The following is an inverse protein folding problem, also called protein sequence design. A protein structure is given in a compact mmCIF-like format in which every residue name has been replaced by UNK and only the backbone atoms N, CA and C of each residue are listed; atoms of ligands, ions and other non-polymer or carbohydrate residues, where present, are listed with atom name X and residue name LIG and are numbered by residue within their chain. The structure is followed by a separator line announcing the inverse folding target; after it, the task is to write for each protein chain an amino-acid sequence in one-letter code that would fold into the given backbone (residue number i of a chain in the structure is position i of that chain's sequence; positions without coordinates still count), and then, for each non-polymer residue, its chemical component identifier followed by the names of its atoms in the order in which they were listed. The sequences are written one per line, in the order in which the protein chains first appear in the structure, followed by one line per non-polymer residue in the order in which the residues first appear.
data_IF_055422624663
#
_entry.id   IF_055422624663
#
_cell.length_a   1.000
_cell.length_b   1.000
_cell.length_c   1.000
_cell.angle_alpha   90.00
_cell.angle_beta   90.00
_cell.angle_gamma   90.00
#
_symmetry.space_group_name_H-M   'P 1'
#
loop_
_entity.id
_entity.type
_entity.pdbx_description
1 polymer ?
#
# COMPACT_ATOMS: atom_id res chain seq x y z
N UNK A 1 -25.88 15.07 -18.70
CA UNK A 1 -24.66 15.09 -17.77
C UNK A 1 -24.41 14.15 -16.99
N UNK A 2 -23.81 12.96 -17.02
CA UNK A 2 -23.46 11.80 -16.45
C UNK A 2 -22.74 12.39 -15.18
N UNK A 3 -23.92 11.81 -14.23
CA UNK A 3 -23.24 12.36 -12.83
C UNK A 3 -22.21 11.52 -12.39
N UNK A 4 -21.43 12.14 -12.28
CA UNK A 4 -19.91 11.83 -12.24
C UNK A 4 -19.73 11.58 -10.90
N UNK A 5 -19.65 10.81 -9.77
CA UNK A 5 -18.54 10.71 -8.52
C UNK A 5 -18.02 11.48 -8.37
N UNK A 6 -17.44 12.24 -7.34
CA UNK A 6 -16.11 12.75 -7.28
C UNK A 6 -15.25 11.67 -6.03
N UNK A 7 -14.26 12.00 -6.28
CA UNK A 7 -12.94 11.28 -5.16
C UNK A 7 -12.10 12.01 -4.65
N UNK A 8 -12.72 11.73 -3.56
CA UNK A 8 -11.47 12.38 -2.84
C UNK A 8 -10.76 11.64 -1.70
N UNK A 9 -10.11 12.17 -0.81
CA UNK A 9 -9.21 11.56 -0.03
C UNK A 9 -9.27 11.66 1.85
N UNK A 10 -9.65 10.39 2.43
CA UNK A 10 -9.68 10.65 4.32
C UNK A 10 -8.56 11.85 4.49
N UNK A 11 -7.26 10.81 4.05
CA UNK A 11 -6.07 11.82 4.30
C UNK A 11 -5.47 11.68 3.16
N UNK A 12 -5.35 12.82 1.83
CA UNK A 12 -4.45 12.80 1.11
C UNK A 12 -3.16 12.25 1.10
N UNK A 13 -2.31 13.08 2.06
CA UNK A 13 -0.48 12.92 2.14
C UNK A 13 -0.57 11.66 2.18
N UNK A 14 -1.49 10.49 3.20
CA UNK A 14 -0.37 9.38 4.05
C UNK A 14 -1.61 8.57 2.82
N UNK A 15 -2.25 8.76 1.84
CA UNK A 15 -2.83 8.01 0.39
C UNK A 15 -2.12 8.19 -0.59
N UNK A 16 -1.00 9.17 -0.87
CA UNK A 16 -0.58 9.58 -2.00
C UNK A 16 0.72 8.87 -1.48
N UNK A 17 1.27 8.75 -0.40
CA UNK A 17 2.46 8.22 0.12
C UNK A 17 2.03 6.44 -0.45
N UNK A 18 0.67 6.04 0.12
CA UNK A 18 0.72 4.25 0.20
C UNK A 18 0.72 4.11 -2.12
N UNK A 19 -0.11 5.15 -2.11
CA UNK A 19 0.38 4.89 -3.69
C UNK A 19 1.36 5.12 -4.16
N UNK A 20 2.55 5.89 -3.91
CA UNK A 20 3.48 5.68 -4.63
C UNK A 20 4.36 4.18 -4.61
N UNK A 21 3.88 4.02 -3.40
CA UNK A 21 4.70 2.67 -2.76
C UNK A 21 3.59 1.58 -3.41
N UNK A 22 2.74 1.55 -3.62
CA UNK A 22 2.11 0.72 -4.70
C UNK A 22 2.23 0.45 -6.16
N UNK A 23 3.20 1.55 -6.80
CA UNK A 23 3.27 1.96 -7.99
C UNK A 23 4.78 1.22 -7.95
N UNK A 24 5.49 1.15 -7.01
CA UNK A 24 7.03 1.16 -6.80
C UNK A 24 7.27 -0.63 -6.62
N UNK A 25 6.34 -1.43 -5.59
CA UNK A 25 6.59 -2.48 -5.27
C UNK A 25 5.31 -3.26 -6.25
N UNK A 26 4.16 -2.61 -6.61
CA UNK A 26 3.23 -3.54 -7.21
C UNK A 26 2.91 -2.66 -8.51
N UNK A 27 3.24 -2.49 -9.99
CA UNK A 27 2.72 -1.94 -10.81
C UNK A 27 1.52 -2.65 -11.45
N UNK A 28 0.99 -3.62 -11.41
CA UNK A 28 -0.23 -4.04 -11.62
C UNK A 28 -1.30 -4.10 -11.43
N UNK A 29 -1.32 -3.76 -9.32
CA UNK A 29 -2.37 -3.42 -8.85
C UNK A 29 -2.09 -1.72 -9.27
N UNK A 30 -1.54 -1.45 -9.34
CA UNK A 30 -1.37 0.68 -9.55
C UNK A 30 -2.13 0.30 -10.87
N UNK A 31 -2.13 -0.14 -11.56
CA UNK A 31 -2.67 0.48 -13.36
C UNK A 31 -4.22 -0.18 -13.30
N UNK A 32 -4.55 -1.41 -12.22
CA UNK A 32 -6.09 -1.73 -12.16
C UNK A 32 -6.39 -0.32 -11.85
N UNK A 33 -5.76 -0.22 -10.68
CA UNK A 33 -6.30 1.37 -9.76
C UNK A 33 -6.80 2.39 -10.59
N UNK A 34 -5.73 2.80 -11.54
CA UNK A 34 -5.83 4.19 -11.54
C UNK A 34 -6.94 4.15 -12.98
N UNK A 35 -6.50 2.82 -14.22
CA UNK A 35 -7.04 2.52 -15.53
C UNK A 35 -8.64 2.01 -15.40
N UNK A 36 -8.66 1.38 -14.13
CA UNK A 36 -10.00 0.60 -14.70
C UNK A 36 -11.08 1.06 -13.54
N UNK A 37 -10.46 1.52 -12.33
CA UNK A 37 -11.45 1.22 -10.78
C UNK A 37 -11.76 2.66 -11.16
N UNK A 38 -10.73 4.05 -10.91
CA UNK A 38 -11.03 5.35 -10.47
C UNK A 38 -12.19 5.74 -11.93
N UNK A 39 -11.88 5.30 -12.85
CA UNK A 39 -13.14 5.75 -13.82
C UNK A 39 -14.11 5.21 -13.37
N UNK A 40 -14.39 3.71 -13.10
CA UNK A 40 -15.60 2.93 -12.89
C UNK A 40 -16.00 3.68 -11.45
N UNK A 41 -15.42 3.84 -10.70
CA UNK A 41 -16.15 5.21 -9.58
C UNK A 41 -16.51 6.15 -9.68
N UNK A 42 -15.89 6.96 -10.79
CA UNK A 42 -16.91 8.09 -11.23
C UNK A 42 -18.10 8.02 -12.24
N UNK A 43 -18.00 6.76 -12.73
CA UNK A 43 -19.42 6.55 -13.34
C UNK A 43 -20.40 5.72 -12.74
N UNK A 44 -19.98 5.47 -11.35
CA UNK A 44 -21.06 4.90 -10.18
C UNK A 44 -21.12 3.56 -10.07
N UNK A 45 -20.20 2.67 -10.76
CA UNK A 45 -19.78 1.06 -10.38
C UNK A 45 -19.10 0.84 -9.23
N UNK A 46 -19.56 0.50 -8.37
CA UNK A 46 -18.44 0.30 -7.22
C UNK A 46 -17.88 -1.22 -6.72
N UNK A 47 -17.02 -1.46 -7.08
CA UNK A 47 -16.66 -3.26 -7.33
C UNK A 47 -15.78 -2.95 -5.56
N UNK A 48 -16.19 -4.42 -5.42
CA UNK A 48 -15.40 -4.76 -4.18
C UNK A 48 -16.71 -5.30 -3.50
N UNK A 49 -16.34 -5.75 -2.21
CA UNK A 49 -17.33 -6.56 -0.78
C UNK A 49 -17.60 -5.15 0.04
N UNK A 50 -18.74 -5.40 0.21
CA UNK A 50 -19.60 -4.93 1.42
C UNK A 50 -18.92 -4.94 2.58
N UNK A 51 -18.56 -4.19 3.32
CA UNK A 51 -18.05 -4.17 5.10
C UNK A 51 -19.19 -3.51 5.77
N UNK A 52 -19.70 -2.66 6.00
CA UNK A 52 -20.60 -2.18 6.43
C UNK A 52 -21.62 -1.05 5.17
N UNK A 53 -23.04 -0.97 5.94
CA UNK A 53 -23.88 -0.20 5.04
C UNK A 53 -24.59 0.72 6.12
N UNK A 54 -24.54 1.97 6.32
CA UNK A 54 -25.89 2.23 7.07
C UNK A 54 -26.67 3.34 6.25
N UNK A 55 -28.07 2.31 6.47
CA UNK A 55 -28.94 2.83 5.20
C UNK A 55 -29.80 4.69 5.85
N UNK A 56 -29.15 4.68 6.93
CA UNK A 56 -29.83 5.97 7.47
C UNK A 56 -28.94 7.64 6.74
N UNK A 57 -27.92 7.03 6.86
CA UNK A 57 -27.20 8.04 6.39
C UNK A 57 -26.77 8.20 4.33
N UNK A 58 -26.84 7.06 3.76
CA UNK A 58 -26.29 6.39 2.59
C UNK A 58 -25.27 6.69 2.56
N UNK A 59 -24.31 5.41 3.50
CA UNK A 59 -23.02 5.76 3.54
C UNK A 59 -22.87 4.18 3.44
N UNK A 60 -21.88 3.62 2.32
CA UNK A 60 -21.67 2.20 2.15
C UNK A 60 -20.04 1.92 2.30
N UNK A 61 -19.40 1.32 3.17
CA UNK A 61 -18.11 1.23 2.82
C UNK A 61 -17.55 0.13 2.34
N UNK A 62 -17.01 -0.06 1.59
CA UNK A 62 -16.49 -1.60 0.41
C UNK A 62 -14.52 -1.55 0.91
N UNK A 63 -14.53 -2.85 0.59
CA UNK A 63 -13.14 -3.39 0.26
C UNK A 63 -12.82 -3.75 -0.88
N UNK A 64 -11.70 -3.16 -1.78
CA UNK A 64 -11.49 -3.68 -3.10
C UNK A 64 -10.07 -4.27 -3.13
N UNK A 65 -10.11 -5.91 -3.32
CA UNK A 65 -8.91 -6.63 -3.45
C UNK A 65 -8.45 -6.63 -4.80
N UNK A 66 -7.33 -5.59 -4.80
CA UNK A 66 -6.58 -5.65 -6.25
C UNK A 66 -5.90 -6.67 -6.38
N UNK A 67 -6.09 -6.80 -7.58
CA UNK A 67 -5.27 -7.53 -8.16
C UNK A 67 -3.62 -7.64 -8.38
N UNK A 68 -2.48 -8.57 -7.49
CA UNK A 68 -1.93 -8.65 -7.01
C UNK A 68 -1.09 -9.50 -7.59
N UNK A 69 0.57 -8.48 -7.84
CA UNK A 69 1.41 -10.35 -8.10
C UNK A 69 1.84 -11.30 -7.31
N UNK A 70 1.93 -12.20 -8.04
CA UNK A 70 2.18 -13.75 -6.55
C UNK A 70 2.84 -13.56 -6.12
N UNK A 71 4.19 -13.22 -6.36
CA UNK A 71 5.56 -12.89 -5.34
C UNK A 71 5.18 -12.35 -4.58
N UNK A 72 4.57 -10.73 -4.76
CA UNK A 72 3.94 -9.88 -3.52
C UNK A 72 3.12 -10.43 -2.92
N UNK A 73 2.15 -10.81 -2.99
CA UNK A 73 0.99 -11.74 -2.31
C UNK A 73 1.08 -12.65 -1.45
N UNK A 74 2.22 -13.32 -1.41
CA UNK A 74 2.94 -14.21 -0.76
C UNK A 74 3.77 -13.92 0.72
N UNK A 75 4.50 -13.16 -0.14
CA UNK A 75 5.10 -12.25 1.27
C UNK A 75 4.58 -11.30 2.24
N UNK A 76 3.78 -10.48 1.69
CA UNK A 76 2.72 -9.00 1.74
C UNK A 76 1.93 -9.28 2.04
N UNK A 77 1.03 -10.41 1.38
CA UNK A 77 -0.67 -10.50 0.96
C UNK A 77 -0.92 -9.47 0.21
N UNK A 78 -2.25 -9.75 -0.50
CA UNK A 78 -2.96 -8.73 -1.52
C UNK A 78 -3.15 -7.83 -0.97
N UNK A 79 -2.73 -6.50 -2.15
CA UNK A 79 -3.56 -5.08 -1.70
C UNK A 79 -4.33 -4.88 -1.64
N UNK A 80 -5.18 -4.43 -0.60
CA UNK A 80 -6.68 -4.13 -0.59
C UNK A 80 -6.78 -3.37 -0.62
N UNK A 81 -7.78 -1.88 -1.02
CA UNK A 81 -8.61 -0.78 -1.04
C UNK A 81 -9.73 -0.77 -0.70
N UNK A 82 -9.15 0.18 0.79
CA UNK A 82 -10.71 0.62 1.78
C UNK A 82 -11.04 1.87 1.08
N UNK A 83 -12.41 2.04 0.97
CA UNK A 83 -13.35 3.11 0.26
C UNK A 83 -14.38 3.35 0.69
N UNK A 84 -14.70 4.23 1.02
CA UNK A 84 -16.68 5.03 1.58
C UNK A 84 -17.34 5.80 0.30
N UNK A 85 -18.23 4.79 0.12
CA UNK A 85 -19.17 5.78 -1.09
C UNK A 85 -20.48 6.32 -0.04
N UNK A 86 -20.46 8.08 -0.03
CA UNK A 86 -20.99 8.77 0.03
C UNK A 86 -22.70 8.75 -1.42
N UNK A 87 -23.50 7.66 -1.11
CA UNK A 87 -24.44 8.24 -2.30
C UNK A 87 -25.20 9.66 -2.70
N UNK A 88 -26.05 10.10 -1.84
CA UNK A 88 -26.18 11.19 -1.18
C UNK A 88 -25.60 12.38 -2.08
N UNK A 89 -24.30 12.34 -1.32
CA UNK A 89 -22.85 13.36 -1.75
C UNK A 89 -22.70 12.97 -3.19
N UNK A 90 -22.55 12.24 -3.79
CA UNK A 90 -22.08 11.27 -5.06
C UNK A 90 -20.60 11.89 -4.82
N UNK A 91 -20.10 11.25 -3.58
CA UNK A 91 -18.68 11.43 -3.34
C UNK A 91 -18.22 9.89 -2.76
N UNK A 92 -16.91 9.48 -3.36
CA UNK A 92 -15.92 8.03 -3.18
C UNK A 92 -14.72 8.86 -2.59
N UNK A 93 -15.27 8.58 -0.89
CA UNK A 93 -14.02 8.63 -0.31
C UNK A 93 -13.02 7.51 0.15
N UNK A 94 -12.00 8.01 -0.34
CA UNK A 94 -10.53 6.56 -0.43
C UNK A 94 -10.18 6.47 0.90
N UNK A 95 -10.15 5.97 1.92
CA UNK A 95 -9.35 5.85 3.01
C UNK A 95 -8.13 5.36 3.54
N UNK A 96 -7.88 4.15 2.76
CA UNK A 96 -6.80 3.38 3.12
C UNK A 96 -6.23 2.18 1.76
N UNK A 97 -5.16 2.38 2.00
CA UNK A 97 -3.88 0.83 1.10
C UNK A 97 -3.53 0.28 2.75
N UNK A 98 -4.50 -1.03 2.02
CA UNK A 98 -3.82 -2.49 2.97
C UNK A 98 -2.96 -3.15 2.11
N UNK A 99 -1.83 -3.82 2.77
CA UNK A 99 -0.54 -3.76 4.32
C UNK A 99 -0.11 -2.85 4.38
N UNK A 100 -0.39 -1.83 5.40
CA UNK A 100 0.26 -0.65 5.90
C UNK A 100 1.94 -1.11 5.95
N UNK A 101 1.88 -2.07 6.22
CA UNK A 101 3.30 -1.58 6.79
C UNK A 101 4.52 -2.24 5.45
N UNK A 102 4.05 -2.64 4.45
CA UNK A 102 5.23 -2.22 3.69
C UNK A 102 5.11 -1.45 2.40
N UNK A 103 3.66 -0.82 2.32
CA UNK A 103 3.07 0.72 1.65
C UNK A 103 3.83 1.78 2.25
N UNK A 104 4.52 1.67 3.83
CA UNK A 104 4.71 2.83 4.83
C UNK A 104 6.20 2.49 5.31
N UNK A 105 6.79 1.29 5.01
CA UNK A 105 8.42 0.79 5.05
C UNK A 105 9.38 1.79 4.34
N UNK A 106 8.89 2.41 3.19
CA UNK A 106 9.70 2.63 1.61
C UNK A 106 10.44 3.97 2.69
N UNK A 107 10.36 4.87 3.57
CA UNK A 107 10.71 5.46 4.30
C UNK A 107 11.53 5.32 5.33
N UNK A 108 11.52 4.15 5.68
CA UNK A 108 12.50 3.59 7.45
C UNK A 108 12.45 2.01 7.09
N UNK A 109 14.46 1.91 6.78
CA UNK A 109 15.02 2.12 7.67
C UNK A 109 16.30 1.42 6.42
N UNK A 110 17.18 2.61 6.55
CA UNK A 110 18.30 2.66 5.74
C UNK A 110 19.45 1.38 7.00
N UNK A 111 20.23 0.41 5.67
CA UNK A 111 20.33 -0.83 6.49
C UNK A 111 21.76 0.14 7.37
N UNK A 112 22.05 -0.20 8.80
CA UNK A 112 23.37 0.46 9.58
C UNK A 112 24.27 -0.60 8.99
N UNK A 113 25.23 0.47 8.42
CA UNK A 113 26.91 0.15 8.62
C UNK A 113 27.83 -0.17 9.60
N UNK A 114 28.71 -1.54 9.96
CA UNK A 114 29.83 -1.77 10.81
C UNK A 114 30.72 -1.71 9.84
N UNK A 115 31.56 -1.21 10.57
CA UNK A 115 33.36 -0.74 9.59
C UNK A 115 33.16 -0.62 8.16
N UNK A 116 31.79 0.19 7.66
CA UNK A 116 31.45 0.32 5.79
C UNK A 116 31.05 -0.56 5.31
N UNK A 117 30.60 -1.84 6.23
CA UNK A 117 30.27 -3.02 5.44
C UNK A 117 28.42 -3.10 6.07
N UNK A 118 27.81 -3.09 4.94
CA UNK A 118 26.42 -2.80 5.61
C UNK A 118 25.83 -4.25 6.52
N UNK A 119 24.63 -3.82 7.36
CA UNK A 119 24.12 -5.03 8.37
C UNK A 119 22.86 -5.04 8.05
N UNK A 120 22.37 -6.81 8.37
CA UNK A 120 21.18 -7.13 8.75
C UNK A 120 21.00 -6.52 10.28
N UNK A 121 19.50 -6.52 9.84
CA UNK A 121 18.36 -5.60 11.06
C UNK A 121 18.01 -6.61 11.81
N UNK A 122 17.39 -8.04 10.83
CA UNK A 122 17.52 -9.21 11.51
C UNK A 122 18.31 -10.03 12.96
N UNK A 123 19.34 -9.71 11.83
CA UNK A 123 21.07 -10.94 12.33
C UNK A 123 22.12 -9.80 12.98
N UNK A 124 21.89 -8.76 13.18
CA UNK A 124 22.82 -7.73 13.28
C UNK A 124 24.43 -8.26 13.88
N UNK A 125 24.52 -8.88 14.81
CA UNK A 125 25.10 -9.54 15.85
C UNK A 125 25.96 -10.46 14.76
N UNK A 126 25.77 -11.28 14.10
CA UNK A 126 26.02 -12.15 13.23
C UNK A 126 27.14 -11.78 12.19
N UNK A 127 26.37 -10.67 11.70
CA UNK A 127 26.62 -10.25 10.49
C UNK A 127 28.12 -9.14 11.10
N UNK A 128 28.34 -8.83 12.06
CA UNK A 128 28.80 -7.87 12.92
C UNK A 128 30.16 -8.65 13.11
N UNK A 129 29.82 -9.88 13.64
CA UNK A 129 31.06 -11.45 13.97
C UNK A 129 31.74 -11.66 12.66
N UNK A 130 31.06 -11.73 11.84
CA UNK A 130 31.92 -12.09 10.03
C UNK A 130 32.61 -11.26 9.69
N UNK A 131 32.02 -9.56 9.89
CA UNK A 131 32.87 -9.10 9.94
C UNK A 131 33.92 -8.74 10.18
N UNK A 132 33.99 -8.56 11.45
CA UNK A 132 35.00 -9.04 12.67
C UNK A 132 35.71 -10.21 12.13
N UNK A 133 35.83 -11.27 12.34
CA UNK A 133 36.37 -12.25 11.27
C UNK A 133 37.15 -12.03 10.20
N UNK A 134 36.27 -11.49 9.28
CA UNK A 134 36.91 -11.51 7.98
C UNK A 134 38.25 -10.24 8.33
N UNK A 135 37.90 -9.31 8.91
CA UNK A 135 39.10 -8.14 9.18
C UNK A 135 40.28 -8.58 10.16
N UNK A 136 40.08 -9.79 10.58
CA UNK A 136 41.15 -10.53 11.62
C UNK A 136 41.86 -11.20 10.40
N UNK A 137 41.43 -11.54 9.60
CA UNK A 137 42.11 -12.60 8.65
C UNK A 137 43.00 -11.53 7.50
N UNK A 138 42.76 -10.65 7.12
CA UNK A 138 43.15 -9.88 6.39
C UNK A 138 44.25 -9.33 6.89
N UNK A 139 44.01 -8.80 8.10
CA UNK A 139 44.89 -8.24 9.02
C UNK A 139 46.40 -9.07 9.35
N UNK A 140 46.83 -10.10 8.72
CA UNK A 140 47.65 -10.78 8.90
C UNK A 140 48.92 -10.74 7.39
#
# INVERSE_FOLDING_TARGET
MKNSFVIEYLNENEFRKKERAVKKYNMLAYKKLVFDFYPSFRDGDFKGIIVSKNTKDMITKYELKLPTDRMFAKVHGDVVLHYTVYENQKLVMLDTLTPEDILTEGHQKELSTYKGVMVSKSHAERDMFKINLLNMLDNK
#
